data_IF_365657187016
#
_entry.id   IF_365657187016
#
_cell.length_a   1.000
_cell.length_b   1.000
_cell.length_c   1.000
_cell.angle_alpha   90.00
_cell.angle_beta   90.00
_cell.angle_gamma   90.00
#
_symmetry.space_group_name_H-M   'P 1'
#
loop_
_entity.id
_entity.type
_entity.pdbx_description
1 polymer ?
#
# COMPACT_ATOMS: atom_id res chain seq x y z
N UNK A 1 -17.51 47.60 2.61
CA UNK A 1 -17.88 46.18 2.44
C UNK A 1 -17.27 45.52 1.05
N UNK A 2 -15.91 46.38 0.70
CA UNK A 2 -14.67 45.19 -0.06
C UNK A 2 -14.03 44.42 0.41
N UNK A 3 -13.97 43.54 1.60
CA UNK A 3 -13.36 42.55 2.26
C UNK A 3 -14.05 41.65 1.99
N UNK A 4 -15.25 41.27 1.93
CA UNK A 4 -16.44 40.01 1.68
C UNK A 4 -16.53 39.59 0.40
N UNK A 5 -15.89 40.39 -0.30
CA UNK A 5 -15.63 39.77 -1.86
C UNK A 5 -14.37 39.46 -2.36
N UNK A 6 -13.92 39.81 -1.87
CA UNK A 6 -12.51 39.23 -2.47
C UNK A 6 -12.18 37.88 -1.52
N UNK A 7 -12.91 37.35 -0.13
CA UNK A 7 -12.82 36.37 0.65
C UNK A 7 -13.36 35.19 -0.21
N UNK A 8 -14.64 35.80 -1.45
CA UNK A 8 -15.14 34.67 -1.77
C UNK A 8 -14.89 34.48 -3.15
N UNK A 9 -13.81 34.92 -3.81
CA UNK A 9 -13.51 34.79 -4.63
C UNK A 9 -12.58 34.06 -4.73
N UNK A 10 -11.61 34.14 -3.92
CA UNK A 10 -10.58 33.28 -3.44
C UNK A 10 -10.76 31.76 -2.74
N UNK A 11 -12.01 31.85 -2.47
CA UNK A 11 -12.48 30.22 -1.83
C UNK A 11 -13.01 29.84 -2.97
N UNK A 12 -14.01 30.42 -4.39
CA UNK A 12 -13.94 29.93 -5.50
C UNK A 12 -13.32 29.27 -6.51
N UNK A 13 -11.80 30.16 -6.46
CA UNK A 13 -10.49 29.83 -7.14
C UNK A 13 -9.95 28.26 -6.75
N UNK A 14 -9.93 28.37 -5.19
CA UNK A 14 -9.33 27.09 -4.41
C UNK A 14 -10.33 25.94 -5.25
N UNK A 15 -11.30 25.54 -5.89
CA UNK A 15 -11.96 24.64 -5.37
C UNK A 15 -11.89 23.97 -7.12
N UNK A 16 -11.29 24.82 -8.37
CA UNK A 16 -11.36 24.01 -9.52
C UNK A 16 -10.49 23.02 -9.76
N UNK A 17 -9.54 22.64 -8.46
CA UNK A 17 -8.97 21.39 -8.77
C UNK A 17 -9.32 20.06 -8.96
N UNK A 18 -9.72 19.28 -9.64
CA UNK A 18 -10.26 17.86 -9.86
C UNK A 18 -10.18 16.69 -8.86
N UNK A 19 -10.69 15.86 -7.87
CA UNK A 19 -10.22 15.13 -6.98
C UNK A 19 -8.95 14.28 -6.95
N UNK A 20 -8.53 14.47 -8.65
CA UNK A 20 -7.71 13.46 -9.29
C UNK A 20 -6.09 14.41 -8.60
N UNK A 21 -6.38 15.92 -9.61
CA UNK A 21 -5.20 16.60 -9.23
C UNK A 21 -4.57 16.88 -7.78
N UNK A 22 -6.22 16.46 -6.57
CA UNK A 22 -5.54 16.54 -4.99
C UNK A 22 -4.95 15.09 -4.43
N UNK A 23 -5.44 14.32 -5.07
CA UNK A 23 -4.69 12.69 -4.29
C UNK A 23 -3.60 12.63 -4.97
N UNK A 24 -3.14 12.94 -6.34
CA UNK A 24 -2.09 12.80 -6.87
C UNK A 24 -0.73 13.66 -6.61
N UNK A 25 -0.92 14.88 -6.25
CA UNK A 25 -0.49 15.98 -5.45
C UNK A 25 0.11 15.57 -4.12
N UNK A 26 -0.70 14.95 -3.01
CA UNK A 26 -0.74 14.50 -2.15
C UNK A 26 0.18 13.30 -2.23
N UNK A 27 -0.26 12.70 -3.00
CA UNK A 27 0.66 11.00 -3.24
C UNK A 27 2.10 11.25 -3.42
N UNK A 28 2.32 12.29 -4.83
CA UNK A 28 3.65 12.98 -5.65
C UNK A 28 4.78 13.39 -4.04
N UNK A 29 3.86 14.13 -3.48
CA UNK A 29 4.65 15.19 -2.13
C UNK A 29 4.88 14.03 -1.17
N UNK A 30 4.51 12.71 -0.63
CA UNK A 30 4.73 12.14 -0.12
C UNK A 30 5.49 10.91 -0.40
N UNK A 31 5.66 10.33 -1.65
CA UNK A 31 6.40 9.65 -2.13
C UNK A 31 7.94 10.76 -2.67
N UNK A 32 7.85 11.96 -2.90
CA UNK A 32 9.21 13.02 -3.47
C UNK A 32 10.09 12.33 -2.30
N UNK A 33 10.21 12.58 -1.14
CA UNK A 33 10.56 12.33 -0.11
C UNK A 33 11.50 10.64 0.44
N UNK A 34 10.04 10.20 -0.18
CA UNK A 34 10.78 8.20 -0.05
C UNK A 34 11.73 8.24 -1.30
N UNK A 35 11.33 8.57 -2.47
CA UNK A 35 12.38 8.61 -3.25
C UNK A 35 13.66 8.86 -3.31
N UNK A 36 13.60 10.15 -2.24
CA UNK A 36 15.19 10.86 -2.50
C UNK A 36 15.63 9.60 -1.30
N UNK A 37 14.90 9.22 -0.25
CA UNK A 37 15.76 8.39 0.40
C UNK A 37 16.11 7.08 0.31
N UNK A 38 15.28 6.43 -0.98
CA UNK A 38 15.85 5.33 -1.73
C UNK A 38 16.87 5.73 -2.92
N UNK A 39 17.01 6.83 -3.50
CA UNK A 39 18.32 7.17 -3.80
C UNK A 39 19.39 7.01 -3.38
N UNK A 40 19.25 7.82 -2.02
CA UNK A 40 20.37 8.21 -1.01
C UNK A 40 21.00 6.75 -0.26
N UNK A 41 19.78 5.54 -0.49
CA UNK A 41 20.51 3.80 -0.20
C UNK A 41 21.29 3.18 -1.53
N UNK A 42 20.82 3.68 -2.48
CA UNK A 42 21.59 2.89 -3.97
C UNK A 42 23.22 3.04 -3.77
N UNK A 43 23.72 4.19 -3.24
CA UNK A 43 25.51 3.98 -2.97
C UNK A 43 25.78 2.80 -2.26
N UNK A 44 24.94 2.49 -1.54
CA UNK A 44 25.63 1.55 -0.25
C UNK A 44 24.97 0.06 -0.47
N UNK A 45 23.89 0.41 -1.70
CA UNK A 45 23.79 -0.66 -1.96
C UNK A 45 25.02 -1.21 -3.21
N UNK A 46 25.62 -0.58 -3.80
CA UNK A 46 26.64 -0.64 -4.83
C UNK A 46 27.84 -1.19 -3.83
N UNK A 47 27.83 -0.33 -2.99
CA UNK A 47 28.95 -0.97 -2.11
C UNK A 47 28.85 -2.45 -1.56
N UNK A 48 27.42 -2.54 -1.67
CA UNK A 48 27.31 -4.73 -1.09
C UNK A 48 27.62 -5.37 -2.24
N UNK A 49 26.91 -4.44 -3.67
CA UNK A 49 27.61 -5.44 -4.36
C UNK A 49 28.83 -5.52 -5.44
N UNK A 50 30.10 -4.44 -4.71
CA UNK A 50 31.02 -4.58 -5.32
C UNK A 50 31.72 -5.72 -4.10
N UNK A 51 31.35 -5.42 -2.75
CA UNK A 51 32.38 -6.65 -2.14
C UNK A 51 31.47 -8.27 -2.52
N UNK A 52 31.03 -8.42 -3.68
CA UNK A 52 30.57 -9.67 -3.97
C UNK A 52 29.54 -10.26 -3.06
N UNK A 53 28.66 -9.51 -1.69
CA UNK A 53 27.87 -10.05 -1.40
C UNK A 53 26.51 -10.16 -1.88
N UNK A 54 25.81 -9.53 -2.71
CA UNK A 54 24.87 -9.75 -3.48
C UNK A 54 24.80 -9.58 -5.04
N UNK A 55 24.27 -10.03 -5.36
CA UNK A 55 24.13 -10.07 -6.79
C UNK A 55 23.22 -8.27 -7.01
N UNK A 56 23.33 -8.23 -8.99
CA UNK A 56 22.61 -7.03 -9.45
C UNK A 56 21.50 -7.47 -9.49
N UNK A 57 20.43 -8.78 -9.17
CA UNK A 57 19.26 -9.21 -9.14
C UNK A 57 18.63 -8.78 -8.19
N UNK A 58 19.30 -9.70 -7.27
CA UNK A 58 18.55 -9.25 -5.60
C UNK A 58 18.78 -7.09 -5.21
N UNK A 59 19.43 -6.74 -6.08
CA UNK A 59 19.63 -5.32 -5.70
C UNK A 59 18.71 -4.58 -6.67
N UNK A 60 17.87 -5.26 -8.08
CA UNK A 60 17.24 -4.31 -8.59
C UNK A 60 15.81 -4.79 -7.61
N UNK A 61 15.44 -6.16 -7.17
CA UNK A 61 14.25 -6.54 -6.59
C UNK A 61 14.18 -5.90 -5.37
N UNK A 62 15.21 -5.66 -4.60
CA UNK A 62 14.99 -5.04 -3.54
C UNK A 62 14.80 -3.40 -3.67
N UNK A 63 15.04 -2.80 -4.58
CA UNK A 63 14.85 -1.26 -4.80
C UNK A 63 13.25 -1.14 -5.90
N UNK A 64 13.01 -2.24 -6.55
CA UNK A 64 11.52 -2.40 -7.36
C UNK A 64 10.50 -2.89 -5.58
N UNK A 65 11.02 -3.47 -4.99
CA UNK A 65 10.01 -3.69 -3.41
C UNK A 65 10.16 -2.56 -2.96
N UNK A 66 11.02 -1.58 -2.52
CA UNK A 66 11.39 -0.36 -1.77
C UNK A 66 9.94 0.52 -2.55
N UNK A 67 10.30 1.24 -3.50
CA UNK A 67 9.23 1.83 -4.43
C UNK A 67 8.24 1.43 -4.59
N UNK A 68 7.39 0.30 -4.68
CA UNK A 68 6.51 -0.27 -3.98
C UNK A 68 5.82 -0.49 -2.87
N UNK A 69 6.65 -0.76 -1.93
CA UNK A 69 6.17 -0.31 -0.43
C UNK A 69 5.79 1.31 -0.17
N UNK A 70 7.14 1.88 -0.91
CA UNK A 70 6.26 3.32 -0.34
C UNK A 70 5.20 3.97 -1.09
N UNK A 71 5.44 3.68 -2.37
CA UNK A 71 3.70 4.00 -3.10
C UNK A 71 2.62 3.07 -2.39
N UNK A 72 2.77 2.18 -1.52
CA UNK A 72 1.41 1.50 -1.22
C UNK A 72 1.42 1.84 0.35
N UNK A 73 2.06 2.11 1.08
CA UNK A 73 2.31 2.89 2.61
C UNK A 73 1.74 4.89 2.68
N UNK A 74 2.12 5.24 1.30
CA UNK A 74 1.57 6.60 0.87
C UNK A 74 0.10 6.35 0.60
N UNK A 75 -0.35 5.30 0.15
CA UNK A 75 -1.92 5.23 -0.53
C UNK A 75 -2.57 5.08 0.92
N UNK A 76 -1.80 4.30 1.49
CA UNK A 76 -2.97 4.41 2.75
C UNK A 76 -3.17 5.48 4.03
N UNK A 77 -1.74 6.08 3.99
CA UNK A 77 -1.65 7.62 4.60
C UNK A 77 -2.72 8.26 3.82
N UNK A 78 -2.80 8.46 2.61
CA UNK A 78 -3.58 9.41 1.57
C UNK A 78 -4.93 8.92 2.03
N UNK A 79 -4.77 7.53 1.98
CA UNK A 79 -6.72 6.80 2.29
C UNK A 79 -7.48 7.84 3.73
N UNK A 80 -6.40 7.46 4.84
CA UNK A 80 -7.09 7.78 5.99
C UNK A 80 -6.89 9.53 6.38
N UNK A 81 -6.23 10.47 5.70
CA UNK A 81 -6.19 11.88 5.37
C UNK A 81 -7.35 12.42 4.77
N UNK A 82 -7.75 11.21 3.53
CA UNK A 82 -9.10 11.80 2.96
C UNK A 82 -10.30 11.46 4.14
N UNK A 83 -10.03 9.75 4.39
CA UNK A 83 -11.25 9.45 5.32
C UNK A 83 -11.73 10.45 6.72
N UNK A 84 -10.26 10.57 7.31
CA UNK A 84 -10.70 11.53 8.95
C UNK A 84 -10.63 13.50 8.55
N UNK A 85 -11.60 13.90 9.56
CA UNK A 85 -11.75 15.49 9.73
C UNK A 85 -10.55 15.55 10.09
N UNK A 86 -9.94 15.22 11.17
CA UNK A 86 -8.72 15.96 11.68
C UNK A 86 -7.63 15.23 11.60
N UNK A 87 -6.57 16.20 11.53
CA UNK A 87 -5.30 15.55 11.43
C UNK A 87 -4.42 15.19 12.31
N UNK A 88 -4.54 14.73 13.54
CA UNK A 88 -4.70 13.74 14.72
C UNK A 88 -4.89 12.18 14.22
N UNK A 89 -5.96 12.37 14.24
CA UNK A 89 -6.77 10.60 14.30
C UNK A 89 -6.48 10.39 12.89
N UNK A 90 -6.12 11.27 11.41
CA UNK A 90 -5.43 10.34 10.47
C UNK A 90 -3.98 9.72 10.61
N UNK A 91 -3.41 10.97 11.19
CA UNK A 91 -1.79 10.11 11.67
C UNK A 91 -2.08 9.23 12.64
N UNK A 92 -2.41 8.93 13.31
CA UNK A 92 -2.99 8.20 14.35
C UNK A 92 -3.02 6.47 13.47
N UNK A 93 -4.46 6.67 12.55
CA UNK A 93 -4.81 5.45 12.05
C UNK A 93 -3.88 4.89 11.20
N UNK A 94 -3.18 6.46 9.98
CA UNK A 94 -2.41 5.74 9.27
C UNK A 94 -1.12 5.05 9.75
N UNK A 95 -0.39 5.28 11.19
CA UNK A 95 0.72 5.01 11.74
C UNK A 95 0.37 3.76 12.09
N UNK A 96 -1.11 3.30 12.96
CA UNK A 96 -1.40 2.55 13.24
C UNK A 96 -2.04 1.37 12.85
N UNK A 97 -2.63 1.77 11.24
CA UNK A 97 -2.48 0.52 10.29
C UNK A 97 -1.10 -0.09 9.61
N UNK A 98 -0.36 1.04 9.16
CA UNK A 98 0.88 0.41 9.01
C UNK A 98 1.20 -0.49 10.03
N UNK A 99 1.54 -0.17 11.77
CA UNK A 99 1.98 -0.86 12.18
C UNK A 99 1.51 -2.37 12.99
N UNK A 100 0.24 -2.16 12.63
CA UNK A 100 -0.46 -3.77 13.16
C UNK A 100 -0.68 -4.32 11.81
N UNK A 101 -0.53 -4.02 10.58
CA UNK A 101 -0.06 -4.93 9.08
C UNK A 101 1.86 -5.51 9.58
N UNK A 102 2.86 -4.24 9.68
CA UNK A 102 4.08 -4.64 10.03
C UNK A 102 4.13 -5.93 10.93
N UNK A 103 3.52 -5.52 12.34
CA UNK A 103 3.61 -6.68 13.40
C UNK A 103 2.67 -7.33 13.50
N UNK A 104 1.54 -7.57 13.14
CA UNK A 104 0.38 -8.32 13.15
C UNK A 104 0.38 -9.45 12.37
N UNK A 105 0.68 -10.06 10.92
CA UNK A 105 1.22 -10.55 9.78
C UNK A 105 2.17 -11.25 10.26
N UNK A 106 3.43 -11.26 10.98
CA UNK A 106 4.36 -12.02 11.12
C UNK A 106 3.65 -12.54 12.45
N UNK A 107 2.99 -11.84 13.31
CA UNK A 107 3.14 -12.19 14.68
C UNK A 107 1.46 -13.37 14.55
N UNK A 108 0.74 -13.18 13.42
CA UNK A 108 0.07 -14.57 13.36
C UNK A 108 0.50 -15.26 12.42
N UNK A 109 1.54 -15.20 11.55
CA UNK A 109 2.31 -16.29 11.06
C UNK A 109 3.38 -17.06 12.14
N UNK A 110 3.84 -16.31 12.89
CA UNK A 110 4.49 -17.16 14.43
C UNK A 110 3.45 -17.74 15.25
N UNK A 111 2.16 -17.46 15.33
CA UNK A 111 1.41 -18.14 16.89
C UNK A 111 0.55 -19.32 15.41
N UNK A 112 1.04 -18.91 14.25
CA UNK A 112 0.19 -20.27 13.16
C UNK A 112 1.05 -21.64 13.39
N UNK A 113 1.97 -21.20 13.11
CA UNK A 113 3.69 -22.10 12.68
C UNK A 113 3.88 -22.77 14.97
N UNK A 114 3.72 -22.09 15.42
CA UNK A 114 3.88 -22.32 16.93
C UNK A 114 2.40 -23.53 17.06
N UNK A 115 1.21 -23.32 16.64
CA UNK A 115 0.25 -24.35 16.48
C UNK A 115 0.36 -25.38 15.80
N UNK A 116 0.23 -25.07 14.60
CA UNK A 116 0.08 -25.87 13.22
C UNK A 116 1.31 -26.63 13.18
N UNK A 117 2.57 -25.89 13.01
CA UNK A 117 3.90 -26.16 12.53
C UNK A 117 4.57 -27.50 12.97
N UNK A 118 4.06 -28.36 13.85
CA UNK A 118 4.26 -29.92 14.62
C UNK A 118 4.21 -31.16 13.60
N UNK A 119 4.96 -31.90 12.88
CA UNK A 119 4.76 -33.39 12.43
C UNK A 119 4.02 -33.70 12.99
N UNK A 120 2.97 -34.83 12.60
CA UNK A 120 2.44 -34.49 11.41
C UNK A 120 1.29 -33.38 11.33
N UNK A 121 1.69 -32.50 10.55
CA UNK A 121 1.11 -31.44 10.27
C UNK A 121 -0.58 -31.57 9.64
N UNK A 122 -1.48 -31.24 10.23
CA UNK A 122 -2.87 -31.45 9.24
C UNK A 122 -3.24 -31.92 8.25
N UNK A 123 -3.66 -32.84 7.54
CA UNK A 123 -3.99 -32.54 5.79
C UNK A 123 -4.56 -31.19 4.89
N UNK A 124 -5.52 -30.44 5.59
CA UNK A 124 -6.21 -29.36 4.87
C UNK A 124 -4.94 -28.23 4.84
N UNK A 125 -3.44 -28.03 5.90
CA UNK A 125 -2.48 -27.34 5.79
C UNK A 125 -2.27 -27.91 4.01
N UNK A 126 -1.91 -28.88 4.16
CA UNK A 126 -0.76 -29.49 2.91
C UNK A 126 -1.80 -28.98 1.58
N UNK A 127 -3.05 -28.51 1.68
CA UNK A 127 -3.69 -28.51 0.25
C UNK A 127 -3.23 -26.93 -0.06
N UNK A 128 -3.98 -27.48 -1.70
CA UNK A 128 -3.10 -26.34 -2.52
C UNK A 128 -3.80 -25.09 -1.75
N UNK A 129 -5.09 -25.26 -2.03
CA UNK A 129 -6.23 -23.69 -1.79
C UNK A 129 -5.04 -23.07 -0.03
N UNK A 130 -4.73 -24.06 0.48
CA UNK A 130 -4.61 -23.10 2.08
C UNK A 130 -2.44 -22.62 1.70
N UNK A 131 -1.87 -23.37 0.96
CA UNK A 131 -0.53 -23.04 0.82
C UNK A 131 -0.44 -21.66 -0.12
N UNK A 132 -1.69 -21.43 -1.27
CA UNK A 132 -1.33 -20.21 -2.32
C UNK A 132 -2.26 -19.22 -1.11
N UNK A 133 -3.12 -19.54 -0.96
CA UNK A 133 -4.04 -18.69 0.11
C UNK A 133 -3.04 -18.00 1.24
N UNK A 134 -2.13 -18.44 2.28
CA UNK A 134 -1.79 -18.39 3.45
C UNK A 134 -0.62 -17.95 2.60
N UNK A 135 0.37 -18.32 1.25
CA UNK A 135 1.30 -17.55 1.12
C UNK A 135 1.18 -15.86 0.20
N UNK A 136 -0.07 -15.63 -0.66
CA UNK A 136 -0.90 -14.68 -0.88
C UNK A 136 -1.09 -13.93 0.12
N UNK A 137 -1.17 -14.06 1.27
CA UNK A 137 -1.33 -13.31 2.90
C UNK A 137 -0.51 -12.94 3.43
N UNK A 138 0.75 -13.84 3.35
CA UNK A 138 2.13 -13.37 4.00
C UNK A 138 2.67 -12.72 2.91
N UNK A 139 2.80 -12.37 1.85
CA UNK A 139 3.47 -11.89 0.28
C UNK A 139 2.40 -10.44 0.90
N UNK A 140 1.32 -10.06 1.36
CA UNK A 140 1.12 -8.51 1.61
C UNK A 140 2.10 -7.56 2.46
N UNK A 141 2.73 -8.46 3.17
CA UNK A 141 4.36 -7.86 4.13
C UNK A 141 5.72 -7.78 3.52
N UNK A 142 5.96 -6.28 3.34
CA UNK A 142 6.87 -6.29 2.24
C UNK A 142 8.40 -7.04 2.66
N UNK A 143 8.72 -7.46 3.81
CA UNK A 143 9.81 -7.63 4.58
C UNK A 143 9.89 -9.06 4.54
N UNK A 144 8.68 -9.82 4.70
CA UNK A 144 8.35 -11.09 4.51
C UNK A 144 8.34 -11.88 2.87
N UNK A 145 7.99 -11.09 2.14
CA UNK A 145 8.15 -11.53 0.55
C UNK A 145 9.49 -11.26 0.30
N UNK A 146 10.21 -10.05 0.38
CA UNK A 146 11.03 -9.87 0.17
C UNK A 146 12.70 -10.96 0.82
N UNK A 147 12.30 -11.01 2.16
CA UNK A 147 13.49 -12.10 2.66
C UNK A 147 12.94 -13.17 2.11
N UNK A 148 12.07 -13.86 1.83
CA UNK A 148 11.22 -15.31 1.29
C UNK A 148 12.35 -15.48 0.23
N UNK A 149 12.06 -13.63 -0.68
CA UNK A 149 12.76 -13.93 -2.30
C UNK A 149 14.21 -14.16 -1.85
N UNK A 150 15.24 -13.32 -0.87
CA UNK A 150 16.41 -13.79 -1.03
C UNK A 150 17.10 -15.07 -0.34
N UNK A 151 15.97 -15.61 0.75
CA UNK A 151 16.51 -16.98 0.79
C UNK A 151 16.51 -17.82 -0.57
N UNK A 152 14.97 -17.48 -1.36
CA UNK A 152 15.56 -18.15 -1.98
C UNK A 152 16.78 -18.08 -3.52
N UNK A 153 16.79 -17.02 -3.71
CA UNK A 153 18.22 -16.44 -4.54
C UNK A 153 19.59 -17.59 -3.94
N UNK A 154 19.91 -16.88 -2.59
CA UNK A 154 21.08 -16.93 -1.97
C UNK A 154 20.97 -19.04 -1.67
N UNK A 155 19.88 -19.31 -1.98
CA UNK A 155 19.55 -21.41 -2.02
C UNK A 155 19.84 -21.86 -3.46
N UNK A 156 20.29 -21.05 -4.33
CA UNK A 156 20.50 -21.21 -5.52
C UNK A 156 19.15 -21.37 -6.84
N UNK A 157 18.03 -20.82 -6.12
CA UNK A 157 16.92 -21.17 -6.62
C UNK A 157 16.78 -19.92 -8.08
N UNK A 158 15.10 -19.96 -8.66
CA UNK A 158 15.66 -18.63 -9.60
C UNK A 158 14.82 -17.89 -8.72
N UNK A 159 15.68 -16.45 -9.03
CA UNK A 159 14.57 -15.33 -8.58
C UNK A 159 13.14 -15.05 -9.02
N UNK A 160 12.83 -15.33 -10.18
CA UNK A 160 11.30 -15.36 -10.94
C UNK A 160 9.93 -16.55 -10.51
N UNK A 161 10.93 -17.67 -10.20
CA UNK A 161 9.37 -18.29 -10.08
C UNK A 161 10.18 -19.31 -8.58
N UNK A 162 9.21 -20.17 -7.89
CA UNK A 162 9.12 -20.68 -6.69
C UNK A 162 8.47 -21.85 -7.22
N UNK A 163 8.87 -23.34 -6.24
CA UNK A 163 8.77 -24.30 -6.85
C UNK A 163 7.77 -24.69 -5.12
N UNK A 164 6.63 -24.77 -5.39
CA UNK A 164 5.38 -25.83 -3.97
C UNK A 164 5.21 -26.57 -4.16
N UNK A 165 5.27 -27.37 -3.20
CA UNK A 165 5.06 -28.88 -3.65
C UNK A 165 3.62 -29.12 -3.02
N UNK A 166 3.30 -29.81 -4.31
CA UNK A 166 1.99 -30.34 -3.88
C UNK A 166 1.65 -31.65 -3.06
N UNK A 167 1.29 -31.65 -1.76
CA UNK A 167 1.12 -32.57 -0.98
C UNK A 167 2.12 -33.14 0.11
N UNK A 168 2.62 -34.22 0.35
CA UNK A 168 3.57 -34.93 0.97
C UNK A 168 4.70 -34.95 0.59
N UNK A 169 4.79 -34.90 -1.09
CA UNK A 169 6.41 -35.46 -1.47
C UNK A 169 6.51 -34.27 -2.43
N UNK A 170 7.77 -33.97 -2.29
CA UNK A 170 8.80 -32.79 -3.25
C UNK A 170 8.49 -33.09 -4.60
N UNK A 171 8.19 -34.49 -4.60
CA UNK A 171 8.51 -34.64 -6.29
C UNK A 171 7.12 -33.85 -7.22
N UNK A 172 5.72 -33.43 -6.84
CA UNK A 172 4.93 -33.08 -7.56
C UNK A 172 4.85 -31.66 -7.43
N UNK A 173 5.90 -30.56 -7.46
CA UNK A 173 6.27 -28.56 -7.49
C UNK A 173 5.65 -28.31 -8.18
N UNK A 174 4.56 -27.09 -8.22
CA UNK A 174 4.50 -26.55 -9.11
C UNK A 174 4.96 -25.46 -9.36
N UNK A 175 5.30 -24.89 -10.53
CA UNK A 175 6.15 -23.35 -10.68
C UNK A 175 4.95 -22.10 -9.98
N UNK A 176 4.91 -21.34 -9.62
CA UNK A 176 4.46 -20.12 -9.03
C UNK A 176 5.37 -19.04 -9.27
N UNK A 177 4.83 -17.58 -9.79
CA UNK A 177 5.89 -16.78 -9.72
C UNK A 177 6.46 -16.24 -8.27
N UNK A 178 7.48 -15.71 -7.76
CA UNK A 178 8.19 -15.82 -6.80
C UNK A 178 7.72 -14.46 -5.76
N UNK A 179 8.09 -15.13 -4.66
CA UNK A 179 7.26 -13.76 -3.54
C UNK A 179 7.32 -12.34 -3.70
N UNK A 180 8.25 -12.03 -3.94
CA UNK A 180 8.39 -10.28 -4.86
C UNK A 180 7.70 -9.99 -5.95
N UNK A 181 7.20 -10.83 -6.83
CA UNK A 181 5.88 -10.17 -7.55
C UNK A 181 4.96 -10.97 -7.27
N UNK A 182 4.60 -11.36 -6.49
CA UNK A 182 3.27 -11.48 -5.81
C UNK A 182 3.34 -10.01 -4.87
N UNK A 183 3.81 -10.03 -4.35
CA UNK A 183 3.74 -8.92 -3.50
C UNK A 183 3.78 -7.40 -3.92
N UNK A 184 4.81 -7.25 -5.29
CA UNK A 184 4.45 -5.83 -6.25
C UNK A 184 2.92 -6.03 -6.69
N UNK A 185 2.41 -7.28 -6.78
CA UNK A 185 1.27 -7.19 -7.90
C UNK A 185 0.24 -6.94 -6.58
N UNK A 186 0.46 -7.50 -5.48
CA UNK A 186 -0.82 -7.49 -4.39
C UNK A 186 -0.92 -6.09 -3.91
N UNK A 187 0.65 -5.51 -3.58
CA UNK A 187 0.73 -3.77 -2.89
C UNK A 187 0.46 -3.25 -4.14
N UNK A 188 0.59 -2.99 -5.42
CA UNK A 188 -0.45 -1.98 -6.41
C UNK A 188 -1.52 -2.74 -6.81
N UNK A 189 -2.19 -3.84 -6.39
CA UNK A 189 -4.02 -3.76 -6.43
C UNK A 189 -4.47 -3.22 -5.41
N UNK A 190 -4.02 -3.17 -3.91
CA UNK A 190 -4.07 -2.90 -2.95
C UNK A 190 -4.00 -1.11 -3.14
N UNK A 191 -2.83 -0.55 -3.06
CA UNK A 191 -3.08 0.75 -3.35
C UNK A 191 -3.49 1.37 -4.60
N UNK A 192 -4.38 0.48 -5.72
CA UNK A 192 -5.18 0.88 -6.47
C UNK A 192 -6.54 0.94 -6.16
N UNK A 193 -6.93 0.23 -5.03
CA UNK A 193 -8.36 0.24 -4.20
C UNK A 193 -8.21 1.27 -3.34
N UNK A 194 -6.98 1.76 -2.85
CA UNK A 194 -7.28 2.73 -1.73
C UNK A 194 -7.67 4.02 -2.49
N UNK A 195 -6.25 4.23 -3.48
CA UNK A 195 -6.65 5.56 -4.49
C UNK A 195 -7.79 5.35 -4.75
N UNK A 196 -8.59 4.77 -5.41
CA UNK A 196 -10.24 4.72 -6.12
C UNK A 196 -11.23 5.11 -4.50
N UNK A 197 -11.13 4.31 -3.48
CA UNK A 197 -11.99 4.46 -2.42
C UNK A 197 -11.52 6.33 -1.94
N UNK A 198 -10.37 6.58 -2.02
CA UNK A 198 -10.18 8.25 -1.58
C UNK A 198 -10.80 8.92 -2.25
N UNK A 199 -10.73 8.74 -3.86
CA UNK A 199 -11.23 9.58 -4.87
C UNK A 199 -12.82 9.75 -4.54
N UNK A 200 -13.17 8.28 -4.63
CA UNK A 200 -15.07 8.23 -4.25
C UNK A 200 -15.15 9.12 -3.04
N UNK A 201 -14.71 9.25 -1.81
CA UNK A 201 -14.97 9.70 -0.90
C UNK A 201 -14.79 11.78 -0.94
N UNK A 202 -13.82 11.75 -1.83
CA UNK A 202 -13.75 13.46 -2.55
C UNK A 202 -14.77 13.53 -3.61
N UNK A 203 -15.57 12.59 -4.01
CA UNK A 203 -16.34 13.12 -5.13
C UNK A 203 -17.64 14.50 -4.32
N UNK A 204 -17.80 15.53 -4.65
CA UNK A 204 -18.75 16.43 -3.75
C UNK A 204 -20.17 15.70 -4.43
N UNK A 205 -21.03 15.14 -3.64
CA UNK A 205 -22.14 14.99 -3.44
C UNK A 205 -22.85 15.67 -4.35
N UNK A 206 -24.02 15.06 -5.68
CA UNK A 206 -24.80 16.07 -6.30
C UNK A 206 -25.39 17.14 -5.52
N UNK A 207 -25.53 18.62 -5.25
CA UNK A 207 -26.81 19.01 -4.05
C UNK A 207 -27.72 18.56 -4.85
N UNK A 208 -29.02 18.58 -4.49
CA UNK A 208 -29.97 18.53 -4.98
C UNK A 208 -31.01 19.77 -4.60
N UNK A 209 -31.95 19.55 -5.58
CA UNK A 209 -32.20 20.80 -5.97
C UNK A 209 -32.75 21.96 -4.98
N UNK A 210 -31.53 23.03 -4.90
CA UNK A 210 -31.63 24.09 -4.02
C UNK A 210 -33.42 24.60 -4.71
N UNK A 211 -34.21 24.69 -2.85
CA UNK A 211 -35.48 25.11 -3.21
C UNK A 211 -35.19 26.55 -3.17
N UNK A 212 -35.97 27.76 -3.87
CA UNK A 212 -35.68 28.68 -4.40
C UNK A 212 -36.09 29.36 -2.40
N UNK A 213 -35.25 30.06 -2.28
CA UNK A 213 -35.90 31.96 -1.21
C UNK A 213 -36.43 32.54 -1.29
N UNK A 214 -37.70 32.03 -0.82
CA UNK A 214 -38.18 32.87 -0.54
C UNK A 214 -38.19 34.44 0.04
N UNK A 215 -38.07 35.39 -1.24
CA UNK A 215 -37.56 36.70 -0.91
C UNK A 215 -38.67 37.18 -0.13
N UNK A 216 -38.12 37.30 1.20
CA UNK A 216 -39.22 38.28 2.07
C UNK A 216 -39.10 39.60 1.39
N UNK A 217 -39.96 40.34 0.67
CA UNK A 217 -40.08 41.69 0.08
C UNK A 217 -40.84 42.43 1.48
N UNK A 218 -40.11 42.91 2.38
CA UNK A 218 -39.65 44.20 2.54
C UNK A 218 -39.55 45.63 1.80
N UNK A 219 -40.69 45.80 0.76
CA UNK A 219 -40.99 47.46 0.46
C UNK A 219 -41.31 48.09 1.25
N UNK A 220 -41.07 49.22 2.24
CA UNK A 220 -40.79 50.27 1.99
C UNK A 220 -42.20 51.03 2.48
N UNK A 221 -42.02 51.88 3.17
CA UNK A 221 -42.82 53.38 3.71
C UNK A 221 -44.20 53.09 2.97
N UNK A 222 -45.14 53.23 4.09
CA UNK A 222 -45.93 54.40 4.46
C UNK A 222 -46.57 53.80 5.62
#
# INVERSE_FOLDING_TARGET
QGERERQSYDLLIASLLSPWQIVWGKLAAALSFALLLILAIVPMMSLAFLFGGVSLTEVLIALAGLVTTAFFYASIGVFWSAALRTTLGANSLALGSVILMLLGIPFIALMFTLIFGREPSPEWINSIVFKFGAGAFLYVHPFIALQMTEIQISSGESAFYTRVPLGLDAANSILVPSPWIVYILLALLCSAVLVLLTMRMLRPTPEGPRRPRERKQRADAE
#
